data_IF_487669785103
#
_entry.id   IF_487669785103
#
_cell.length_a   1.000
_cell.length_b   1.000
_cell.length_c   1.000
_cell.angle_alpha   90.00
_cell.angle_beta   90.00
_cell.angle_gamma   90.00
#
_symmetry.space_group_name_H-M   'P 1'
#
loop_
_entity.id
_entity.type
_entity.pdbx_description
1 polymer ?
2 non-polymer ?
3 non-polymer ?
4 water ?
#
# COMPACT_ATOMS: atom_id res chain seq x y z
N UNK A 14 -1.81 -16.51 11.50
CA UNK A 14 -0.97 -16.75 10.29
C UNK A 14 -0.64 -15.45 9.55
N UNK A 15 -1.61 -14.55 9.46
CA UNK A 15 -1.40 -13.22 8.89
C UNK A 15 -0.33 -12.45 9.65
N UNK A 16 0.62 -11.87 8.93
CA UNK A 16 1.69 -11.14 9.57
C UNK A 16 1.18 -9.83 10.16
N UNK A 17 1.42 -9.65 11.44
CA UNK A 17 1.04 -8.45 12.14
C UNK A 17 2.21 -7.47 12.12
N UNK A 18 1.93 -6.24 11.67
CA UNK A 18 2.94 -5.19 11.64
C UNK A 18 2.57 -4.18 12.72
N UNK A 19 3.50 -3.98 13.65
CA UNK A 19 3.28 -3.11 14.81
C UNK A 19 4.23 -1.93 14.80
N UNK A 20 3.66 -0.73 14.72
CA UNK A 20 4.45 0.49 14.73
C UNK A 20 4.46 1.17 16.09
N UNK A 21 5.58 1.81 16.41
CA UNK A 21 5.70 2.59 17.64
C UNK A 21 6.49 3.83 17.31
N UNK A 22 6.09 4.99 17.81
CA UNK A 22 4.88 5.20 18.61
C UNK A 22 3.68 5.48 17.71
N UNK A 23 2.47 5.62 18.28
CA UNK A 23 1.29 5.94 17.50
C UNK A 23 1.37 7.39 17.04
N UNK A 24 1.87 8.25 17.88
CA UNK A 24 2.00 9.66 17.59
C UNK A 24 3.41 10.11 17.99
N UNK A 25 4.05 10.89 17.15
CA UNK A 25 5.41 11.38 17.38
C UNK A 25 5.51 12.91 17.22
N UNK A 26 5.38 13.66 18.31
CA UNK A 26 5.51 15.12 18.25
C UNK A 26 6.96 15.57 18.10
N UNK A 27 7.23 16.49 17.19
CA UNK A 27 8.59 16.98 16.99
C UNK A 27 8.64 18.47 16.74
N UNK A 28 9.85 19.03 16.85
CA UNK A 28 10.09 20.42 16.50
C UNK A 28 10.83 20.37 15.18
N UNK A 29 10.57 21.33 14.30
CA UNK A 29 11.24 21.37 13.01
C UNK A 29 12.74 21.41 13.23
N UNK A 30 13.47 20.50 12.59
CA UNK A 30 14.92 20.43 12.74
C UNK A 30 15.39 19.25 13.56
N UNK A 31 14.49 18.67 14.34
CA UNK A 31 14.81 17.50 15.15
C UNK A 31 14.94 16.26 14.28
N UNK A 32 15.47 15.20 14.87
CA UNK A 32 15.53 13.91 14.22
C UNK A 32 14.33 13.11 14.73
N UNK A 33 13.79 12.24 13.89
CA UNK A 33 12.67 11.39 14.29
C UNK A 33 13.02 9.94 13.97
N UNK A 34 12.55 9.02 14.80
CA UNK A 34 12.76 7.59 14.60
C UNK A 34 11.46 6.87 14.83
N UNK A 35 11.05 6.04 13.86
CA UNK A 35 9.82 5.27 13.93
C UNK A 35 10.16 3.80 13.82
N UNK A 36 9.53 3.00 14.66
CA UNK A 36 9.79 1.58 14.68
C UNK A 36 8.65 0.82 14.04
N UNK A 37 8.99 -0.24 13.33
CA UNK A 37 8.02 -1.14 12.74
C UNK A 37 8.53 -2.56 12.96
N UNK A 38 7.73 -3.38 13.64
CA UNK A 38 8.09 -4.76 13.90
C UNK A 38 7.09 -5.68 13.24
N UNK A 39 7.56 -6.81 12.72
CA UNK A 39 6.70 -7.83 12.14
C UNK A 39 6.60 -9.04 13.06
N UNK A 40 5.50 -9.80 12.94
CA UNK A 40 5.29 -10.97 13.79
C UNK A 40 6.06 -12.20 13.28
N UNK A 41 6.63 -12.07 12.08
CA UNK A 41 7.54 -13.08 11.60
C UNK A 41 8.51 -12.48 10.61
N UNK A 42 9.61 -13.18 10.35
CA UNK A 42 10.64 -12.65 9.48
C UNK A 42 10.09 -12.29 8.11
N UNK A 43 10.56 -11.17 7.61
CA UNK A 43 10.18 -10.71 6.29
C UNK A 43 11.21 -11.10 5.25
N UNK A 44 12.21 -11.88 5.64
CA UNK A 44 13.21 -12.34 4.67
C UNK A 44 12.59 -13.41 3.78
N UNK A 45 12.57 -13.11 2.49
CA UNK A 45 12.04 -14.03 1.49
C UNK A 45 13.13 -15.01 1.03
N UNK A 46 12.71 -16.19 0.59
CA UNK A 46 13.63 -17.19 0.08
C UNK A 46 14.46 -16.67 -1.09
N UNK A 47 13.94 -15.69 -1.83
CA UNK A 47 14.66 -15.14 -2.96
C UNK A 47 15.71 -14.12 -2.56
N UNK A 48 15.88 -13.92 -1.24
CA UNK A 48 16.91 -13.05 -0.72
C UNK A 48 16.48 -11.64 -0.39
N UNK A 49 15.33 -11.22 -0.91
CA UNK A 49 14.81 -9.89 -0.63
C UNK A 49 14.04 -9.83 0.68
N UNK A 50 13.98 -8.66 1.29
CA UNK A 50 13.15 -8.40 2.45
C UNK A 50 12.15 -7.32 2.01
N UNK A 51 10.88 -7.70 1.89
CA UNK A 51 9.89 -6.81 1.31
C UNK A 51 9.18 -5.98 2.38
N UNK A 52 9.82 -4.87 2.73
CA UNK A 52 9.32 -3.91 3.72
C UNK A 52 9.32 -2.53 3.06
N UNK A 53 8.16 -1.89 3.08
CA UNK A 53 8.01 -0.54 2.52
C UNK A 53 7.64 0.42 3.63
N UNK A 54 8.05 1.67 3.44
CA UNK A 54 7.56 2.78 4.26
C UNK A 54 6.83 3.74 3.34
N UNK A 55 5.67 4.23 3.81
CA UNK A 55 4.87 5.18 3.09
C UNK A 55 4.68 6.42 3.94
N UNK A 56 4.46 7.54 3.26
CA UNK A 56 4.01 8.76 3.95
C UNK A 56 2.67 9.14 3.36
N UNK A 57 1.69 9.39 4.22
CA UNK A 57 0.42 9.94 3.78
C UNK A 57 0.21 11.31 4.41
N UNK A 58 0.25 12.34 3.59
CA UNK A 58 -0.01 13.69 4.04
C UNK A 58 -1.53 13.82 4.29
N UNK A 59 -1.94 14.67 5.24
CA UNK A 59 -3.34 14.74 5.62
C UNK A 59 -4.24 15.11 4.47
N UNK A 60 -5.23 14.27 4.17
CA UNK A 60 -6.14 14.48 3.07
C UNK A 60 -5.65 13.97 1.72
N UNK A 61 -4.42 13.43 1.69
CA UNK A 61 -3.83 12.95 0.45
C UNK A 61 -3.67 11.45 0.47
N UNK A 62 -3.13 10.90 -0.60
CA UNK A 62 -2.99 9.45 -0.72
C UNK A 62 -1.61 9.01 -0.28
N UNK A 63 -1.47 7.76 0.13
CA UNK A 63 -0.18 7.26 0.58
C UNK A 63 0.80 7.19 -0.58
N UNK A 64 2.04 7.52 -0.31
CA UNK A 64 3.08 7.45 -1.32
C UNK A 64 4.27 6.72 -0.72
N UNK A 65 4.94 5.92 -1.52
CA UNK A 65 6.07 5.14 -1.07
C UNK A 65 7.29 6.00 -0.93
N UNK A 66 7.97 5.90 0.21
CA UNK A 66 9.24 6.59 0.42
C UNK A 66 10.43 5.66 0.36
N UNK A 67 10.26 4.45 0.91
CA UNK A 67 11.34 3.48 1.01
C UNK A 67 10.78 2.13 0.64
N UNK A 68 11.54 1.33 -0.10
CA UNK A 68 11.13 -0.03 -0.43
C UNK A 68 12.30 -1.01 -0.19
N UNK A 69 11.96 -2.28 -0.03
CA UNK A 69 12.95 -3.30 0.33
C UNK A 69 13.88 -2.79 1.44
N UNK A 70 13.24 -2.34 2.52
CA UNK A 70 13.87 -1.92 3.78
C UNK A 70 14.61 -0.59 3.76
N UNK A 71 15.47 -0.41 2.77
CA UNK A 71 16.40 0.71 2.79
C UNK A 71 16.56 1.47 1.48
N UNK A 72 15.86 1.08 0.44
CA UNK A 72 16.00 1.76 -0.83
C UNK A 72 15.07 2.94 -0.90
N UNK A 73 15.68 4.10 -1.06
CA UNK A 73 14.99 5.36 -1.14
C UNK A 73 14.41 5.57 -2.53
N UNK A 74 13.11 5.82 -2.61
CA UNK A 74 12.48 6.17 -3.90
C UNK A 74 13.14 7.44 -4.41
N UNK A 75 13.70 7.42 -5.62
CA UNK A 75 14.37 8.61 -6.13
C UNK A 75 13.45 9.82 -6.01
N UNK A 76 13.99 10.94 -5.54
CA UNK A 76 13.19 12.13 -5.32
C UNK A 76 12.96 12.40 -3.83
N UNK A 77 12.91 11.32 -3.06
CA UNK A 77 12.79 11.42 -1.61
C UNK A 77 14.14 11.91 -1.10
N UNK A 78 14.15 12.94 -0.26
CA UNK A 78 15.42 13.49 0.24
C UNK A 78 16.27 12.49 1.02
N UNK A 79 17.58 12.73 1.04
CA UNK A 79 18.54 11.88 1.74
C UNK A 79 18.36 11.91 3.27
N UNK A 80 17.56 12.86 3.76
CA UNK A 80 17.23 12.94 5.17
C UNK A 80 16.47 11.69 5.66
N UNK A 81 15.83 10.97 4.74
CA UNK A 81 15.08 9.76 5.09
C UNK A 81 15.94 8.54 4.93
N UNK A 82 15.91 7.66 5.91
CA UNK A 82 16.63 6.42 5.82
C UNK A 82 15.90 5.28 6.48
N UNK A 83 15.87 4.14 5.80
CA UNK A 83 15.28 2.93 6.35
C UNK A 83 16.39 1.93 6.66
N UNK A 84 16.21 1.21 7.75
CA UNK A 84 17.17 0.21 8.16
C UNK A 84 16.45 -0.92 8.88
N UNK A 85 17.20 -1.94 9.27
CA UNK A 85 16.64 -3.08 9.97
C UNK A 85 16.78 -4.37 9.22
N UNK A 86 16.32 -5.45 9.84
CA UNK A 86 16.37 -6.78 9.24
C UNK A 86 15.45 -7.73 9.98
N UNK A 87 14.99 -8.75 9.27
CA UNK A 87 14.21 -9.82 9.87
C UNK A 87 12.83 -9.41 10.30
N UNK A 88 12.70 -9.01 11.58
CA UNK A 88 11.42 -8.58 12.12
C UNK A 88 11.46 -7.17 12.69
N UNK A 89 12.59 -6.51 12.60
CA UNK A 89 12.76 -5.22 13.28
C UNK A 89 13.27 -4.17 12.33
N UNK A 90 12.46 -3.13 12.11
CA UNK A 90 12.74 -2.10 11.14
C UNK A 90 12.59 -0.70 11.70
N UNK A 91 13.32 0.24 11.10
CA UNK A 91 13.32 1.60 11.56
C UNK A 91 13.37 2.59 10.41
N UNK A 92 12.55 3.64 10.51
CA UNK A 92 12.62 4.78 9.61
C UNK A 92 13.18 5.96 10.39
N UNK A 93 14.22 6.57 9.85
CA UNK A 93 14.85 7.74 10.45
C UNK A 93 14.65 8.94 9.53
N UNK A 94 14.29 10.07 10.14
CA UNK A 94 14.09 11.32 9.42
C UNK A 94 14.93 12.37 10.06
N UNK A 95 15.94 12.85 9.33
CA UNK A 95 16.83 13.89 9.81
C UNK A 95 16.25 15.26 9.53
N UNK A 96 16.47 16.21 10.44
CA UNK A 96 16.06 17.60 10.23
C UNK A 96 14.63 17.73 9.69
N UNK A 97 13.67 17.30 10.48
CA UNK A 97 12.27 17.32 10.05
C UNK A 97 11.80 18.68 9.55
N UNK A 98 11.16 18.69 8.37
CA UNK A 98 10.54 19.90 7.81
C UNK A 98 9.03 19.74 7.71
N UNK A 99 8.35 20.86 7.45
CA UNK A 99 6.90 20.85 7.38
C UNK A 99 6.34 19.85 6.37
N UNK A 100 7.01 19.70 5.24
CA UNK A 100 6.55 18.79 4.20
C UNK A 100 6.62 17.33 4.63
N UNK A 101 7.34 17.03 5.70
CA UNK A 101 7.46 15.66 6.19
C UNK A 101 6.30 15.25 7.09
N UNK A 102 5.48 16.22 7.51
CA UNK A 102 4.42 15.94 8.47
C UNK A 102 3.29 15.12 7.86
N UNK A 103 2.80 14.17 8.64
CA UNK A 103 1.75 13.28 8.16
C UNK A 103 1.83 11.96 8.86
N UNK A 104 1.21 10.94 8.28
CA UNK A 104 1.22 9.61 8.87
C UNK A 104 2.12 8.69 8.06
N UNK A 105 3.05 8.04 8.76
CA UNK A 105 3.95 7.09 8.16
C UNK A 105 3.43 5.69 8.42
N UNK A 106 3.43 4.86 7.38
CA UNK A 106 3.04 3.47 7.51
C UNK A 106 4.15 2.58 7.04
N UNK A 107 4.32 1.46 7.70
CA UNK A 107 5.16 0.41 7.14
C UNK A 107 4.25 -0.69 6.61
N UNK A 108 4.77 -1.47 5.66
CA UNK A 108 4.02 -2.60 5.14
C UNK A 108 4.97 -3.72 4.76
N UNK A 109 4.49 -4.95 4.89
CA UNK A 109 5.21 -6.12 4.42
C UNK A 109 4.51 -6.74 3.25
N UNK A 110 5.31 -7.16 2.28
CA UNK A 110 4.80 -7.83 1.10
C UNK A 110 5.59 -9.11 0.81
N UNK A 111 6.20 -9.70 1.85
CA UNK A 111 6.85 -10.99 1.71
C UNK A 111 5.84 -12.13 1.71
N UNK A 112 4.80 -11.95 2.52
CA UNK A 112 3.77 -12.95 2.75
C UNK A 112 2.40 -12.42 2.35
N UNK A 113 1.60 -13.28 1.75
CA UNK A 113 0.22 -12.96 1.44
C UNK A 113 -0.58 -13.49 2.64
N UNK A 114 -1.51 -12.71 3.18
CA UNK A 114 -1.87 -11.37 2.72
C UNK A 114 -0.86 -10.27 3.04
N UNK A 115 -0.69 -9.35 2.12
CA UNK A 115 0.16 -8.18 2.39
C UNK A 115 -0.49 -7.42 3.53
N UNK A 116 0.31 -6.88 4.45
CA UNK A 116 -0.22 -6.19 5.62
C UNK A 116 0.53 -4.93 5.95
N UNK A 117 -0.17 -4.07 6.68
CA UNK A 117 0.29 -2.74 6.99
C UNK A 117 0.33 -2.51 8.49
N UNK A 118 1.26 -1.69 8.93
CA UNK A 118 1.24 -1.20 10.29
C UNK A 118 0.11 -0.18 10.45
N UNK A 119 -0.18 0.16 11.70
CA UNK A 119 -1.28 1.07 11.98
C UNK A 119 -1.02 2.54 11.80
N UNK A 120 0.23 2.89 11.52
CA UNK A 120 0.61 4.25 11.30
C UNK A 120 1.17 5.01 12.50
N UNK A 121 2.09 5.91 12.20
CA UNK A 121 2.70 6.81 13.16
C UNK A 121 2.51 8.23 12.64
N UNK A 122 1.84 9.07 13.43
CA UNK A 122 1.59 10.45 13.02
C UNK A 122 2.73 11.37 13.47
N UNK A 123 3.48 11.90 12.51
CA UNK A 123 4.54 12.85 12.77
C UNK A 123 3.90 14.22 12.74
N UNK A 124 4.00 14.95 13.84
CA UNK A 124 3.33 16.23 13.95
C UNK A 124 4.16 17.22 14.77
N UNK A 149 7.15 13.19 -13.98
CA UNK A 149 7.10 12.77 -12.55
C UNK A 149 7.10 11.25 -12.41
N UNK A 150 8.07 10.71 -11.68
CA UNK A 150 8.11 9.28 -11.39
C UNK A 150 8.17 8.54 -12.72
N UNK A 151 9.00 9.05 -13.63
CA UNK A 151 9.18 8.42 -14.93
C UNK A 151 7.93 8.43 -15.78
N UNK A 152 6.95 9.24 -15.40
CA UNK A 152 5.70 9.29 -16.15
C UNK A 152 4.70 8.20 -15.79
N UNK A 153 4.91 7.51 -14.68
CA UNK A 153 3.97 6.47 -14.26
C UNK A 153 2.60 7.06 -13.91
N UNK A 154 1.54 6.39 -14.35
CA UNK A 154 0.17 6.80 -14.02
C UNK A 154 -0.70 5.60 -13.72
N UNK A 155 -1.51 5.73 -12.66
CA UNK A 155 -2.53 4.74 -12.32
C UNK A 155 -3.75 5.57 -11.99
N UNK A 156 -4.87 5.28 -12.64
CA UNK A 156 -6.07 6.06 -12.44
C UNK A 156 -7.25 5.16 -12.12
N UNK A 157 -7.76 5.28 -10.90
CA UNK A 157 -8.90 4.49 -10.45
C UNK A 157 -10.21 5.19 -10.74
N UNK A 158 -11.17 4.43 -11.26
CA UNK A 158 -12.52 4.93 -11.51
C UNK A 158 -13.53 3.90 -11.02
N UNK A 159 -14.77 4.34 -10.86
CA UNK A 159 -15.86 3.46 -10.49
C UNK A 159 -16.44 3.65 -9.11
N UNK A 160 -15.77 4.44 -8.28
CA UNK A 160 -16.25 4.68 -6.94
C UNK A 160 -17.57 5.43 -6.89
N UNK A 161 -18.24 5.32 -5.76
CA UNK A 161 -19.50 6.01 -5.57
C UNK A 161 -20.21 5.49 -4.35
N UNK A 162 -21.50 5.78 -4.28
CA UNK A 162 -22.33 5.41 -3.16
C UNK A 162 -23.28 4.31 -3.54
N UNK A 163 -23.33 3.25 -2.72
CA UNK A 163 -24.31 2.19 -2.91
C UNK A 163 -24.86 1.79 -1.55
N UNK A 164 -25.99 1.09 -1.58
CA UNK A 164 -26.62 0.57 -0.36
C UNK A 164 -26.16 -0.88 -0.18
N UNK A 165 -26.20 -1.42 1.03
CA UNK A 165 -25.73 -2.78 1.29
C UNK A 165 -26.41 -3.82 0.41
N UNK A 166 -25.62 -4.80 -0.03
CA UNK A 166 -26.09 -5.84 -0.93
C UNK A 166 -25.71 -5.51 -2.35
N UNK A 167 -25.48 -4.23 -2.60
CA UNK A 167 -25.12 -3.74 -3.92
C UNK A 167 -23.77 -4.20 -4.43
N UNK A 168 -23.52 -3.91 -5.70
CA UNK A 168 -22.29 -4.25 -6.37
C UNK A 168 -21.74 -3.01 -7.04
N UNK A 169 -20.44 -3.05 -7.30
CA UNK A 169 -19.73 -1.92 -7.87
C UNK A 169 -18.50 -2.49 -8.54
N UNK A 170 -18.15 -1.98 -9.71
CA UNK A 170 -16.93 -2.39 -10.39
C UNK A 170 -15.95 -1.23 -10.43
N UNK A 171 -14.75 -1.45 -9.91
CA UNK A 171 -13.69 -0.45 -9.97
C UNK A 171 -12.75 -0.81 -11.12
N UNK A 172 -12.25 0.20 -11.80
CA UNK A 172 -11.31 0.00 -12.89
C UNK A 172 -10.05 0.79 -12.61
N UNK A 173 -8.92 0.27 -13.09
CA UNK A 173 -7.65 0.94 -12.94
C UNK A 173 -6.87 0.80 -14.23
N UNK A 174 -6.67 1.93 -14.88
CA UNK A 174 -5.91 1.98 -16.12
C UNK A 174 -4.54 2.58 -15.82
N UNK A 175 -3.49 1.95 -16.32
CA UNK A 175 -2.13 2.39 -16.01
C UNK A 175 -1.32 2.63 -17.26
N UNK A 176 -0.22 3.35 -17.07
CA UNK A 176 0.75 3.61 -18.12
C UNK A 176 2.08 4.04 -17.51
N UNK A 177 3.16 3.97 -18.28
CA UNK A 177 4.47 4.42 -17.84
C UNK A 177 5.37 3.39 -17.21
N UNK A 178 4.88 2.17 -17.06
CA UNK A 178 5.67 1.07 -16.58
C UNK A 178 5.32 -0.16 -17.40
N UNK A 179 6.25 -1.09 -17.49
CA UNK A 179 6.05 -2.30 -18.28
C UNK A 179 5.17 -3.27 -17.48
N UNK A 180 3.88 -3.08 -17.69
CA UNK A 180 2.81 -3.77 -16.96
C UNK A 180 3.03 -5.28 -16.81
N UNK A 181 3.59 -5.91 -17.83
CA UNK A 181 3.81 -7.34 -17.79
C UNK A 181 4.79 -7.79 -16.73
N UNK A 182 5.55 -6.88 -16.15
CA UNK A 182 6.51 -7.24 -15.11
C UNK A 182 6.00 -6.88 -13.72
N UNK A 183 4.71 -6.55 -13.61
CA UNK A 183 4.13 -6.08 -12.35
C UNK A 183 3.00 -6.95 -11.84
N UNK A 184 2.90 -7.05 -10.51
CA UNK A 184 1.74 -7.64 -9.84
C UNK A 184 0.81 -6.48 -9.52
N UNK A 185 -0.48 -6.61 -9.84
CA UNK A 185 -1.43 -5.52 -9.58
C UNK A 185 -2.25 -5.87 -8.36
N UNK A 186 -2.58 -4.84 -7.56
CA UNK A 186 -3.30 -5.02 -6.31
C UNK A 186 -4.36 -3.95 -6.13
N UNK A 187 -5.32 -4.26 -5.25
CA UNK A 187 -6.22 -3.25 -4.71
C UNK A 187 -5.98 -3.22 -3.20
N UNK A 188 -5.88 -2.01 -2.67
CA UNK A 188 -5.67 -1.75 -1.24
C UNK A 188 -6.72 -0.71 -0.84
N UNK A 189 -7.30 -0.82 0.35
CA UNK A 189 -8.29 0.16 0.76
C UNK A 189 -7.94 0.79 2.10
N UNK A 190 -8.56 1.93 2.36
CA UNK A 190 -8.34 2.64 3.60
C UNK A 190 -9.61 3.14 4.21
N UNK A 191 -9.71 2.90 5.52
CA UNK A 191 -10.82 3.40 6.31
C UNK A 191 -10.29 3.84 7.68
N UNK A 192 -10.94 4.80 8.32
CA UNK A 192 -10.52 5.22 9.66
C UNK A 192 -10.53 4.05 10.64
N UNK A 193 -11.52 3.18 10.49
CA UNK A 193 -11.72 2.06 11.42
C UNK A 193 -10.68 0.95 11.28
N UNK A 194 -10.22 0.67 10.06
CA UNK A 194 -9.31 -0.44 9.88
C UNK A 194 -7.93 -0.05 9.37
N UNK A 195 -7.75 1.21 8.97
CA UNK A 195 -6.48 1.66 8.41
C UNK A 195 -6.31 1.15 6.98
N UNK A 196 -5.06 0.93 6.58
CA UNK A 196 -4.76 0.41 5.24
C UNK A 196 -4.92 -1.09 5.25
N UNK A 197 -5.62 -1.61 4.26
CA UNK A 197 -5.89 -3.04 4.17
C UNK A 197 -5.72 -3.49 2.74
N UNK A 198 -4.82 -4.44 2.50
CA UNK A 198 -4.66 -5.06 1.19
C UNK A 198 -5.87 -5.98 0.98
N UNK A 199 -6.47 -5.94 -0.20
CA UNK A 199 -7.63 -6.82 -0.42
C UNK A 199 -7.54 -7.78 -1.60
N UNK A 200 -6.76 -7.49 -2.64
CA UNK A 200 -6.65 -8.43 -3.75
C UNK A 200 -5.41 -8.19 -4.59
N UNK A 201 -4.96 -9.25 -5.25
CA UNK A 201 -3.74 -9.27 -6.06
C UNK A 201 -3.94 -10.13 -7.29
N UNK A 202 -3.38 -9.69 -8.41
CA UNK A 202 -3.43 -10.46 -9.65
C UNK A 202 -2.02 -10.43 -10.22
N UNK A 203 -1.34 -11.58 -10.17
CA UNK A 203 0.05 -11.66 -10.58
C UNK A 203 0.19 -11.67 -12.09
N UNK A 204 1.43 -11.61 -12.55
CA UNK A 204 1.75 -11.57 -13.97
C UNK A 204 2.01 -12.96 -14.57
N UNK A 205 2.30 -13.02 -15.86
CA UNK A 205 2.46 -14.29 -16.56
C UNK A 205 3.53 -15.21 -15.94
N UNK A 206 4.72 -14.70 -15.65
CA UNK A 206 5.76 -15.53 -15.04
C UNK A 206 5.32 -16.18 -13.73
N UNK A 207 4.37 -15.56 -13.04
CA UNK A 207 3.88 -16.09 -11.77
C UNK A 207 2.49 -16.71 -11.93
N UNK A 208 2.24 -17.24 -13.12
CA UNK A 208 1.03 -17.99 -13.45
C UNK A 208 -0.29 -17.25 -13.34
N UNK A 209 -0.25 -15.93 -13.47
CA UNK A 209 -1.45 -15.11 -13.37
C UNK A 209 -2.30 -15.46 -12.15
N UNK A 210 -1.65 -15.85 -11.05
CA UNK A 210 -2.37 -16.24 -9.86
C UNK A 210 -3.04 -15.07 -9.16
N UNK A 211 -4.19 -15.33 -8.57
CA UNK A 211 -4.92 -14.31 -7.82
C UNK A 211 -4.98 -14.67 -6.35
N UNK A 212 -4.94 -13.64 -5.52
CA UNK A 212 -5.06 -13.79 -4.07
C UNK A 212 -5.99 -12.71 -3.51
N UNK A 213 -6.68 -13.06 -2.43
CA UNK A 213 -7.66 -12.18 -1.80
C UNK A 213 -7.53 -12.17 -0.29
N UNK A 214 -7.94 -11.05 0.33
CA UNK A 214 -7.98 -11.00 1.80
C UNK A 214 -9.20 -11.80 2.26
N UNK A 215 -9.15 -12.35 3.46
CA UNK A 215 -10.27 -13.15 3.94
C UNK A 215 -11.54 -12.32 4.03
N UNK A 216 -11.37 -11.03 4.25
CA UNK A 216 -12.49 -10.10 4.41
C UNK A 216 -13.33 -9.93 3.13
N UNK A 217 -12.78 -10.28 1.97
CA UNK A 217 -13.51 -10.10 0.71
C UNK A 217 -13.64 -11.38 -0.11
N UNK A 218 -13.09 -12.48 0.39
CA UNK A 218 -13.13 -13.73 -0.34
C UNK A 218 -14.57 -14.12 -0.65
N UNK A 219 -14.82 -14.54 -1.88
CA UNK A 219 -16.14 -14.96 -2.30
C UNK A 219 -17.06 -13.85 -2.74
N UNK A 220 -16.64 -12.62 -2.51
CA UNK A 220 -17.44 -11.44 -2.86
C UNK A 220 -16.77 -10.56 -3.91
N UNK A 221 -15.45 -10.41 -3.80
CA UNK A 221 -14.69 -9.56 -4.72
C UNK A 221 -13.91 -10.41 -5.72
N UNK A 222 -13.79 -9.91 -6.95
CA UNK A 222 -13.02 -10.61 -7.97
C UNK A 222 -12.12 -9.60 -8.67
N UNK A 223 -10.82 -9.89 -8.68
CA UNK A 223 -9.86 -9.05 -9.37
C UNK A 223 -9.61 -9.65 -10.77
N UNK A 224 -9.59 -8.79 -11.77
CA UNK A 224 -9.34 -9.20 -13.14
C UNK A 224 -8.24 -8.34 -13.74
N UNK A 225 -7.60 -8.87 -14.76
CA UNK A 225 -6.43 -8.25 -15.33
C UNK A 225 -6.46 -8.36 -16.84
N UNK A 226 -6.04 -7.28 -17.50
CA UNK A 226 -5.94 -7.25 -18.95
C UNK A 226 -4.60 -6.61 -19.38
N UNK A 227 -3.63 -7.45 -19.73
CA UNK A 227 -2.29 -6.99 -20.09
C UNK A 227 -2.32 -6.05 -21.30
N UNK A 228 -3.12 -6.41 -22.30
CA UNK A 228 -3.18 -5.61 -23.53
C UNK A 228 -3.59 -4.17 -23.26
N UNK A 229 -4.33 -3.95 -22.18
CA UNK A 229 -4.80 -2.62 -21.84
C UNK A 229 -4.10 -2.04 -20.61
N UNK A 230 -3.13 -2.78 -20.06
CA UNK A 230 -2.43 -2.35 -18.86
C UNK A 230 -3.42 -1.94 -17.77
N UNK A 231 -4.47 -2.74 -17.61
CA UNK A 231 -5.54 -2.43 -16.64
C UNK A 231 -5.86 -3.57 -15.70
N UNK A 232 -6.37 -3.20 -14.52
CA UNK A 232 -6.83 -4.15 -13.51
C UNK A 232 -8.20 -3.67 -13.04
N UNK A 233 -9.04 -4.61 -12.63
CA UNK A 233 -10.40 -4.28 -12.25
C UNK A 233 -10.76 -5.01 -10.96
N UNK A 234 -11.74 -4.50 -10.23
CA UNK A 234 -12.21 -5.12 -8.99
C UNK A 234 -13.74 -5.14 -9.01
N UNK A 235 -14.31 -6.33 -9.19
CA UNK A 235 -15.75 -6.47 -9.14
C UNK A 235 -16.11 -6.73 -7.69
N UNK A 236 -16.89 -5.84 -7.08
CA UNK A 236 -17.26 -6.00 -5.68
C UNK A 236 -18.74 -6.33 -5.55
N UNK A 237 -19.05 -7.53 -5.08
CA UNK A 237 -20.44 -7.96 -4.92
C UNK A 237 -20.84 -7.99 -3.46
N UNK A 238 -22.16 -7.99 -3.23
CA UNK A 238 -22.73 -8.06 -1.89
C UNK A 238 -22.00 -7.17 -0.89
N UNK A 239 -21.93 -5.89 -1.22
CA UNK A 239 -21.22 -4.91 -0.40
C UNK A 239 -21.85 -4.65 0.97
N UNK A 240 -20.98 -4.45 1.95
CA UNK A 240 -21.38 -4.18 3.32
C UNK A 240 -20.84 -2.82 3.75
N UNK A 241 -21.47 -2.26 4.79
CA UNK A 241 -21.06 -0.97 5.32
C UNK A 241 -19.54 -0.94 5.56
N UNK A 242 -19.01 -2.02 6.11
CA UNK A 242 -17.58 -2.13 6.46
C UNK A 242 -16.65 -2.11 5.25
N UNK A 243 -17.21 -2.20 4.04
CA UNK A 243 -16.40 -2.11 2.82
C UNK A 243 -16.16 -0.67 2.42
N UNK A 244 -16.78 0.26 3.14
CA UNK A 244 -16.61 1.68 2.88
C UNK A 244 -15.13 2.05 3.00
N UNK A 245 -14.61 2.83 2.06
CA UNK A 245 -13.23 3.26 2.14
C UNK A 245 -12.71 3.83 0.85
N UNK A 246 -11.47 4.31 0.87
CA UNK A 246 -10.80 4.77 -0.34
C UNK A 246 -10.06 3.58 -0.87
N UNK A 247 -10.29 3.28 -2.15
CA UNK A 247 -9.70 2.12 -2.81
C UNK A 247 -8.60 2.55 -3.77
N UNK A 248 -7.41 2.03 -3.53
CA UNK A 248 -6.23 2.34 -4.36
C UNK A 248 -5.83 1.14 -5.17
N UNK A 249 -5.48 1.37 -6.42
CA UNK A 249 -4.87 0.32 -7.20
C UNK A 249 -3.36 0.49 -7.12
N UNK A 250 -2.64 -0.62 -7.06
CA UNK A 250 -1.19 -0.53 -6.96
C UNK A 250 -0.55 -1.49 -7.92
N UNK A 251 0.64 -1.12 -8.36
CA UNK A 251 1.45 -1.92 -9.25
C UNK A 251 2.78 -2.16 -8.57
N UNK A 252 3.12 -3.41 -8.36
CA UNK A 252 4.34 -3.78 -7.63
C UNK A 252 5.28 -4.60 -8.48
N UNK A 253 6.58 -4.29 -8.39
CA UNK A 253 7.59 -4.99 -9.20
C UNK A 253 8.94 -4.87 -8.52
N UNK A 254 9.59 -6.00 -8.30
CA UNK A 254 10.94 -6.06 -7.70
C UNK A 254 10.99 -5.26 -6.39
N UNK A 255 9.93 -5.39 -5.59
CA UNK A 255 9.85 -4.76 -4.28
C UNK A 255 9.38 -3.30 -4.26
N UNK A 256 9.34 -2.67 -5.43
CA UNK A 256 8.83 -1.32 -5.56
C UNK A 256 7.32 -1.34 -5.79
N UNK A 257 6.64 -0.26 -5.47
CA UNK A 257 5.20 -0.17 -5.69
C UNK A 257 4.80 1.25 -6.07
N UNK A 258 3.85 1.35 -6.99
CA UNK A 258 3.23 2.62 -7.36
C UNK A 258 1.75 2.52 -7.01
N UNK A 259 1.17 3.65 -6.64
CA UNK A 259 -0.24 3.72 -6.24
C UNK A 259 -0.95 4.88 -6.90
N UNK A 260 -2.22 4.67 -7.17
CA UNK A 260 -3.06 5.73 -7.69
C UNK A 260 -3.50 6.64 -6.57
N UNK A 261 -4.31 7.63 -6.90
CA UNK A 261 -4.82 8.59 -5.94
C UNK A 261 -6.05 8.07 -5.21
N UNK A 262 -6.61 6.98 -5.68
CA UNK A 262 -7.76 6.36 -5.04
C UNK A 262 -9.11 6.80 -5.56
N UNK A 263 -10.10 5.93 -5.34
CA UNK A 263 -11.48 6.23 -5.65
C UNK A 263 -12.31 5.84 -4.44
N UNK A 264 -13.23 6.72 -4.07
CA UNK A 264 -14.00 6.52 -2.84
C UNK A 264 -15.22 5.65 -3.03
N UNK A 265 -15.37 4.70 -2.12
CA UNK A 265 -16.48 3.76 -2.17
C UNK A 265 -17.22 3.95 -0.85
N UNK A 266 -18.52 4.24 -0.92
CA UNK A 266 -19.30 4.37 0.29
C UNK A 266 -20.45 3.39 0.22
N UNK A 267 -20.56 2.57 1.25
CA UNK A 267 -21.66 1.61 1.36
C UNK A 267 -22.44 2.05 2.58
N UNK A 268 -23.68 2.49 2.35
CA UNK A 268 -24.46 3.14 3.39
C UNK A 268 -25.87 2.57 3.49
X LIG B 1 9.30 -10.35 -13.89
X LIG B 1 10.11 -9.55 -14.42
X LIG B 1 9.71 -11.30 -12.80
X LIG C 1 12.85 4.49 -7.31
X LIG C 1 14.01 4.50 -6.82
X LIG C 1 12.33 5.60 -7.54
X LIG C 1 12.12 3.22 -7.58
X LIG D 1 8.53 14.25 1.36
X LIG D 1 9.22 13.36 0.83
X LIG D 1 9.03 14.89 2.31
X LIG D 1 7.13 14.53 0.90
X LIG E 1 4.93 22.60 18.90
X LIG E 1 4.05 23.39 18.49
X LIG E 1 6.06 22.72 18.37
X LIG E 1 4.66 21.59 19.96
X LIG F 1 4.26 19.74 16.77
X LIG F 1 4.94 19.43 17.79
X LIG F 1 4.91 20.16 15.79
X LIG F 1 2.78 19.59 16.73
X LIG G 1 7.71 -13.55 -4.64
X LIG G 1 7.72 -14.77 -4.10
X LIG G 1 7.36 -12.45 -3.84
X LIG G 1 7.32 -11.18 -4.39
X LIG G 1 7.01 -10.20 -3.67
X LIG G 1 6.92 -8.99 -4.07
X LIG G 1 6.58 -7.97 -3.18
X LIG G 1 6.49 -6.64 -3.61
X LIG G 1 6.18 -5.71 -2.80
X LIG G 1 6.79 -6.33 -4.93
X LIG G 1 7.16 -7.29 -5.86
X LIG G 1 7.25 -8.62 -5.46
X LIG G 1 7.64 -9.69 -6.38
X LIG G 1 7.69 -11.04 -5.81
X LIG G 1 8.04 -12.14 -6.57
X LIG G 1 8.05 -13.39 -5.97
X LIG G 1 7.90 -9.43 -7.81
X LIG G 1 6.87 -9.06 -8.64
X LIG G 1 7.12 -8.81 -9.98
X LIG G 1 8.41 -8.93 -10.50
X LIG G 1 9.48 -9.29 -9.69
X LIG G 1 9.26 -9.53 -8.34
X LIG G 1 10.42 -9.69 -7.41
X LIG G 1 10.46 -9.04 -6.36
X LIG G 1 11.37 -10.55 -7.73
#
# INVERSE_FOLDING_TARGET
>A
AARPDYKDDDDKASDVVMTQTPLSLPVSLGDQASISCRSSQSLVHSNGNTYLRWYLQKPGQSPKVLIYKVSNRVSGVPDRFSGSGSGTDFTLKINRVEAEDLGVYFCSQSTHVPWTFGGGTKLEIKSSADDAKKDAAKKDDAKKDDAKKDGGVKLDETGGGLVQPGGAMKLSCVTSGFTFGHYWMNWVRQSPEKGLEWVAQFRNKPYNYETYYSDSVKGRFTISRDDSKSSVYLQMNNLRVEDTGIYYCTGASYGMEYLGQGTSVTVS
>B hetero
1 ACT C O CH3
>C hetero
1 ACT C O OXT CH3
>D hetero
1 ACT C O OXT CH3
>E hetero
1 ACT C O OXT CH3
>F hetero
1 ACT C O OXT CH3
>G hetero
1 FLU C1 O1 C2 C3 O2 C4 C5 C6 O3 C7 C8 C9 C10 C11 C12 C13 C14 C15 C16 C17 C18 C19 C20 O4 O5
#
